data_IF_533097900862
#
_entry.id   IF_533097900862
#
_cell.length_a   1.000
_cell.length_b   1.000
_cell.length_c   1.000
_cell.angle_alpha   90.00
_cell.angle_beta   90.00
_cell.angle_gamma   90.00
#
_symmetry.space_group_name_H-M   'P 1'
#
loop_
_entity.id
_entity.type
_entity.pdbx_description
1 polymer ?
#
# COMPACT_ATOMS: atom_id res chain seq x y z
N UNK A 1 7.50 -4.80 1.82
CA UNK A 1 6.78 -6.48 2.12
C UNK A 1 7.64 -7.54 0.82
N UNK A 2 7.79 -8.48 0.93
CA UNK A 2 8.29 -9.40 0.69
C UNK A 2 7.01 -10.71 0.18
N UNK A 3 6.92 -11.07 -1.04
CA UNK A 3 5.90 -11.81 -1.51
C UNK A 3 6.78 -13.55 -2.47
N UNK A 4 6.53 -14.45 -1.54
CA UNK A 4 6.91 -15.72 -2.49
C UNK A 4 5.81 -16.09 -3.53
N UNK A 5 6.08 -16.51 -4.32
CA UNK A 5 4.52 -16.80 -5.07
C UNK A 5 4.50 -18.55 -5.37
N UNK A 6 3.35 -19.11 -5.77
CA UNK A 6 3.79 -20.59 -5.99
C UNK A 6 4.64 -21.02 -6.85
N UNK A 7 4.65 -20.60 -7.82
CA UNK A 7 5.80 -20.80 -9.02
C UNK A 7 7.24 -20.76 -8.33
N UNK A 8 7.82 -20.10 -7.18
CA UNK A 8 8.90 -20.53 -6.46
C UNK A 8 9.42 -18.67 -7.20
N UNK A 9 9.09 -18.05 -7.72
CA UNK A 9 9.06 -16.78 -7.61
C UNK A 9 8.77 -15.82 -6.64
N UNK A 10 9.90 -14.50 -6.04
CA UNK A 10 9.55 -13.94 -5.19
C UNK A 10 9.56 -12.13 -6.25
N UNK A 11 8.40 -11.63 -5.41
CA UNK A 11 8.36 -9.79 -5.29
C UNK A 11 7.98 -9.43 -4.24
N UNK A 12 8.32 -8.02 -4.66
CA UNK A 12 8.38 -7.13 -3.44
C UNK A 12 7.54 -5.63 -3.58
N UNK A 13 6.71 -5.24 -2.52
CA UNK A 13 6.33 -3.61 -2.82
C UNK A 13 6.58 -3.42 -1.41
N UNK A 14 5.69 -2.00 -1.15
CA UNK A 14 5.47 -1.39 0.26
C UNK A 14 3.78 -1.48 0.57
N UNK A 15 3.83 -1.73 1.98
CA UNK A 15 2.80 -1.72 2.82
C UNK A 15 2.51 -0.84 3.86
N UNK A 16 1.74 -0.37 4.30
CA UNK A 16 1.98 0.54 5.76
C UNK A 16 0.72 0.03 6.75
N UNK A 17 1.11 -0.02 8.12
CA UNK A 17 0.31 -0.02 9.52
C UNK A 17 -0.87 0.68 9.34
N UNK A 18 -2.29 -0.03 9.15
CA UNK A 18 -3.67 1.00 9.68
C UNK A 18 -4.18 0.44 10.72
N UNK A 19 -3.78 -0.78 11.55
CA UNK A 19 -4.33 -0.89 12.93
C UNK A 19 -3.35 -1.88 13.59
N UNK A 20 -3.18 -2.35 14.59
CA UNK A 20 -2.52 -3.27 15.28
C UNK A 20 -1.45 -3.96 15.21
N UNK A 21 -2.12 -4.90 13.83
CA UNK A 21 -1.81 -6.04 12.97
C UNK A 21 -2.20 -5.98 11.79
N UNK A 22 -2.78 -4.75 11.48
CA UNK A 22 -3.12 -4.50 9.90
C UNK A 22 -2.59 -3.89 9.20
N UNK A 23 -1.98 -4.37 7.60
CA UNK A 23 -1.62 -3.57 6.79
C UNK A 23 -2.04 -3.47 5.74
N UNK A 24 -1.87 -2.52 4.75
CA UNK A 24 -2.60 -1.76 4.00
C UNK A 24 -1.95 -1.96 2.72
N UNK A 25 -2.22 -2.29 1.24
CA UNK A 25 -1.49 -2.48 0.25
C UNK A 25 -1.65 -2.30 -1.60
N UNK A 26 -1.74 -2.08 -1.88
CA UNK A 26 -2.22 -2.65 -3.40
C UNK A 26 -2.20 -3.65 -3.38
N UNK A 27 -3.33 -4.23 -4.26
CA UNK A 27 -3.72 -5.58 -4.74
C UNK A 27 -2.66 -6.74 -5.89
N UNK A 28 -1.87 -5.57 -6.42
CA UNK A 28 -1.26 -6.48 -7.41
C UNK A 28 -0.12 -6.66 -7.14
N UNK A 29 0.28 -6.15 -5.77
CA UNK A 29 1.46 -6.64 -5.06
C UNK A 29 1.34 -7.72 -4.10
N UNK A 30 -0.04 -8.15 -3.91
CA UNK A 30 -0.19 -9.58 -3.41
C UNK A 30 -1.09 -10.61 -3.83
N UNK A 31 -1.48 -10.08 -5.31
CA UNK A 31 -2.33 -10.89 -6.37
C UNK A 31 -1.85 -11.15 -7.55
N UNK A 32 -1.20 -12.03 -8.47
CA UNK A 32 -1.31 -12.33 -9.50
C UNK A 32 -1.23 -13.49 -10.22
N UNK A 33 -2.32 -13.17 -11.43
CA UNK A 33 -2.67 -14.70 -11.79
C UNK A 33 -1.77 -15.41 -12.40
N UNK A 34 -0.99 -14.59 -13.39
CA UNK A 34 0.12 -15.42 -14.03
C UNK A 34 1.56 -15.97 -12.84
N UNK A 35 1.33 -15.72 -11.79
CA UNK A 35 1.83 -16.51 -10.93
C UNK A 35 1.22 -17.41 -9.31
N UNK A 36 0.00 -17.57 -10.31
CA UNK A 36 -0.79 -18.94 -9.46
C UNK A 36 -1.71 -18.22 -8.38
N UNK A 37 -2.25 -16.82 -8.39
CA UNK A 37 -3.00 -16.46 -7.78
C UNK A 37 -2.44 -15.24 -6.56
N UNK A 38 -2.70 -16.14 -5.24
CA UNK A 38 -1.87 -15.33 -4.13
C UNK A 38 -0.73 -16.11 -3.79
N UNK A 39 0.66 -15.36 -2.75
CA UNK A 39 1.31 -15.63 -2.66
C UNK A 39 1.27 -16.88 -1.71
N UNK A 40 2.53 -17.87 -1.59
CA UNK A 40 2.01 -18.43 -0.76
C UNK A 40 3.24 -18.05 0.65
N UNK A 41 3.78 -17.17 0.51
CA UNK A 41 4.25 -16.42 2.03
C UNK A 41 4.44 -15.31 1.86
N UNK A 42 4.04 -14.05 2.36
CA UNK A 42 4.28 -12.61 2.76
C UNK A 42 4.48 -12.27 4.03
N UNK A 43 6.08 -11.68 3.77
CA UNK A 43 6.68 -11.31 4.81
C UNK A 43 6.45 -10.05 5.06
N UNK A 44 6.37 -8.83 5.82
CA UNK A 44 6.26 -7.62 6.24
C UNK A 44 7.60 -6.97 7.30
N UNK A 45 8.04 -6.23 6.30
CA UNK A 45 9.47 -5.83 7.45
C UNK A 45 9.08 -4.31 7.29
N UNK A 46 9.07 -3.79 8.50
CA UNK A 46 9.01 -2.29 8.99
C UNK A 46 10.26 -1.69 9.40
N UNK A 47 10.51 -0.58 8.50
CA UNK A 47 11.74 0.41 8.19
C UNK A 47 12.63 -0.39 7.72
N UNK A 48 12.92 -1.59 6.84
CA UNK A 48 13.70 -1.79 6.20
C UNK A 48 14.79 -1.15 6.20
N UNK A 49 16.16 -1.21 6.00
CA UNK A 49 17.00 0.24 5.01
C UNK A 49 17.89 -0.72 4.21
N UNK A 50 18.62 -0.45 3.47
CA UNK A 50 19.92 -0.59 2.44
C UNK A 50 20.74 -1.62 2.86
N UNK A 51 21.25 -1.92 4.36
CA UNK A 51 21.13 -2.57 5.07
C UNK A 51 21.07 -3.85 5.35
N UNK A 52 19.62 -4.14 4.97
CA UNK A 52 18.76 -5.34 5.29
C UNK A 52 18.53 -4.83 6.67
N UNK A 53 18.78 -4.06 7.79
CA UNK A 53 18.48 -3.79 9.11
C UNK A 53 16.37 -3.52 8.92
N UNK A 54 16.46 -3.96 9.55
CA UNK A 54 14.64 -4.08 10.05
C UNK A 54 14.70 -3.26 11.02
N UNK A 55 13.25 -2.46 11.75
CA UNK A 55 12.89 -1.97 12.77
C UNK A 55 11.92 -2.97 13.82
N UNK A 56 12.69 -4.15 14.26
CA UNK A 56 12.44 -5.05 15.39
C UNK A 56 12.48 -6.15 14.79
N UNK A 57 11.47 -6.99 13.82
CA UNK A 57 11.65 -8.10 13.43
C UNK A 57 10.34 -8.36 12.11
N UNK A 58 10.69 -9.29 11.50
CA UNK A 58 9.79 -9.63 10.23
C UNK A 58 8.27 -9.99 10.88
N UNK A 59 7.86 -10.16 10.47
CA UNK A 59 5.97 -10.09 10.38
C UNK A 59 5.61 -11.15 9.25
N UNK A 60 4.76 -12.56 9.58
CA UNK A 60 4.40 -13.13 8.65
C UNK A 60 2.93 -12.52 8.28
N UNK A 61 2.28 -12.20 7.17
CA UNK A 61 0.80 -12.08 7.14
C UNK A 61 0.17 -13.56 7.05
N UNK A 62 -0.89 -13.41 7.84
CA UNK A 62 -1.33 -14.90 7.92
C UNK A 62 -3.23 -14.78 7.09
N UNK A 63 -3.35 -13.23 6.82
CA UNK A 63 -4.81 -13.17 6.23
C UNK A 63 -4.43 -12.17 4.92
N UNK A 64 -4.55 -12.17 3.83
CA UNK A 64 -4.49 -11.30 2.87
C UNK A 64 -6.01 -11.31 2.16
N UNK A 65 -6.52 -10.22 1.99
CA UNK A 65 -7.79 -10.34 1.33
C UNK A 65 -7.78 -8.44 0.67
N UNK A 66 -8.25 -9.08 -0.33
CA UNK A 66 -8.41 -8.21 -1.95
C UNK A 66 -10.09 -8.01 -2.66
N UNK A 67 -10.35 -7.07 -3.12
CA UNK A 67 -11.88 -7.04 -3.86
C UNK A 67 -11.38 -8.41 -4.93
N UNK A 68 -13.29 -8.67 -4.61
CA UNK A 68 -13.32 -10.39 -6.03
C UNK A 68 -12.86 -9.58 -7.49
N UNK A 69 -13.62 -8.39 -7.48
CA UNK A 69 -13.91 -7.85 -8.81
C UNK A 69 -12.19 -7.81 -9.10
N UNK A 70 -11.30 -7.22 -8.55
CA UNK A 70 -10.03 -7.03 -8.75
C UNK A 70 -8.89 -8.40 -9.26
N UNK A 71 -9.55 -9.61 -8.62
CA UNK A 71 -9.62 -11.10 -8.63
C UNK A 71 -9.89 -11.55 -10.13
N UNK A 72 -11.39 -10.94 -10.56
CA UNK A 72 -11.73 -11.74 -11.62
C UNK A 72 -11.50 -11.16 -13.18
N UNK A 73 -11.61 -9.67 -13.20
CA UNK A 73 -11.01 -8.67 -14.14
C UNK A 73 -10.38 -7.65 -14.01
N UNK A 74 -9.22 -7.85 -13.20
CA UNK A 74 -8.09 -6.90 -12.70
C UNK A 74 -8.74 -5.42 -13.25
N UNK A 75 -9.68 -4.83 -12.45
CA UNK A 75 -10.02 -3.75 -12.10
C UNK A 75 -9.53 -2.67 -11.26
N UNK A 76 -8.57 -2.33 -11.77
CA UNK A 76 -7.54 -0.85 -11.20
C UNK A 76 -8.16 -0.02 -9.86
N UNK A 77 -9.39 0.18 -10.08
CA UNK A 77 -10.18 1.14 -9.20
C UNK A 77 -10.64 0.20 -7.71
N UNK A 78 -10.04 -1.38 -8.09
CA UNK A 78 -10.09 -1.92 -7.00
C UNK A 78 -8.57 -2.50 -6.56
N UNK A 79 -7.63 -1.57 -6.94
CA UNK A 79 -6.12 -2.35 -6.59
C UNK A 79 -5.71 -1.93 -5.13
N UNK A 80 -6.54 -2.28 -3.99
CA UNK A 80 -6.01 -2.40 -2.79
C UNK A 80 -6.35 -3.43 -1.75
N UNK A 81 -5.81 -3.74 -0.92
CA UNK A 81 -5.32 -5.30 -0.34
C UNK A 81 -5.01 -4.79 1.35
N UNK A 82 -5.72 -5.86 2.48
CA UNK A 82 -5.66 -5.70 3.65
C UNK A 82 -4.90 -7.11 3.90
N UNK A 83 -4.31 -6.84 4.64
CA UNK A 83 -3.37 -8.08 5.64
C UNK A 83 -3.29 -8.17 6.96
N UNK A 84 -3.57 -8.79 7.89
CA UNK A 84 -3.49 -9.26 8.78
C UNK A 84 -2.12 -10.04 9.23
N UNK A 85 -1.75 -9.63 10.12
CA UNK A 85 -0.09 -9.97 10.34
C UNK A 85 -0.01 -11.07 11.78
N UNK A 86 1.08 -11.83 12.23
CA UNK A 86 0.87 -12.80 13.16
C UNK A 86 1.43 -12.03 14.53
N UNK A 87 1.50 -10.76 14.39
CA UNK A 87 1.96 -9.49 15.59
C UNK A 87 0.96 -8.45 15.60
N UNK A 88 0.87 -7.73 16.82
CA UNK A 88 0.39 -6.59 16.98
C UNK A 88 1.01 -5.43 17.51
N UNK A 89 2.33 -5.47 15.95
CA UNK A 89 3.44 -4.11 16.12
C UNK A 89 2.59 -2.99 15.90
N UNK A 90 1.59 -2.86 15.29
CA UNK A 90 1.45 -1.05 14.95
C UNK A 90 0.99 -0.66 16.86
N UNK A 91 1.06 -1.89 17.68
CA UNK A 91 0.59 -1.12 19.20
C UNK A 91 2.26 -0.50 19.47
N UNK A 92 3.37 -0.92 18.91
CA UNK A 92 4.64 -0.48 19.15
C UNK A 92 5.16 0.66 18.67
N UNK A 93 4.76 0.75 16.88
CA UNK A 93 5.56 0.99 16.11
C UNK A 93 4.13 2.35 15.70
N UNK A 94 2.86 2.53 16.13
CA UNK A 94 1.90 3.28 15.70
C UNK A 94 1.44 2.58 14.05
N UNK A 95 0.49 3.56 13.83
CA UNK A 95 -0.08 3.18 12.43
C UNK A 95 -0.91 4.02 11.67
N UNK A 96 -0.88 4.47 10.55
CA UNK A 96 -1.82 5.83 10.00
C UNK A 96 -3.41 6.31 10.54
N UNK A 97 -3.92 6.69 10.46
CA UNK A 97 -5.42 6.97 10.05
C UNK A 97 -5.37 7.04 8.91
N UNK A 98 -6.75 7.41 8.30
CA UNK A 98 -7.47 7.16 7.10
C UNK A 98 -7.84 8.46 6.92
N UNK A 99 -8.29 9.25 6.09
CA UNK A 99 -9.11 10.08 5.18
C UNK A 99 -9.75 9.93 3.87
N UNK A 100 -11.27 10.19 3.90
CA UNK A 100 -11.99 10.08 3.10
C UNK A 100 -12.56 11.64 2.13
N UNK A 101 -12.12 12.31 2.63
CA UNK A 101 -12.31 13.68 2.01
C UNK A 101 -10.66 14.27 1.76
N UNK A 102 -10.31 14.10 0.28
CA UNK A 102 -9.81 15.13 -0.63
C UNK A 102 -9.74 15.78 -1.30
N UNK A 103 -9.13 17.03 -1.31
CA UNK A 103 -8.98 18.14 -2.72
C UNK A 103 -7.82 18.41 -3.39
N UNK A 104 -8.29 18.30 -4.52
CA UNK A 104 -7.11 19.18 -5.64
C UNK A 104 -6.74 20.54 -4.61
N UNK A 105 -4.86 20.26 -5.14
CA UNK A 105 -4.07 21.12 -4.49
C UNK A 105 -3.40 20.95 -3.08
N UNK A 106 -4.39 19.78 -2.33
CA UNK A 106 -3.73 18.93 -0.93
C UNK A 106 -2.48 18.35 -1.57
N UNK A 107 -1.26 19.47 -0.23
CA UNK A 107 -0.22 18.54 -0.07
C UNK A 107 -0.24 17.11 0.38
N UNK A 108 0.33 16.64 -0.34
CA UNK A 108 0.28 14.97 0.05
C UNK A 108 1.91 14.46 -0.31
N UNK A 109 2.20 13.63 0.82
CA UNK A 109 3.57 12.26 0.28
C UNK A 109 2.94 11.20 -0.11
N UNK A 110 4.27 10.47 -0.50
CA UNK A 110 3.86 9.22 -0.82
C UNK A 110 5.16 8.43 -0.23
N UNK A 111 5.04 7.40 0.62
CA UNK A 111 6.23 6.60 1.23
C UNK A 111 6.48 5.47 0.82
N UNK A 112 7.37 5.09 0.48
CA UNK A 112 7.37 3.85 -0.14
C UNK A 112 9.10 3.26 -0.24
N UNK A 113 9.34 1.77 -0.87
CA UNK A 113 10.04 1.37 -0.97
C UNK A 113 10.94 1.07 -2.30
N UNK A 114 11.73 2.26 -2.65
CA UNK A 114 11.79 2.26 -4.32
C UNK A 114 13.31 1.32 -4.20
N UNK A 115 12.95 0.58 -5.58
CA UNK A 115 13.46 -0.89 -5.49
C UNK A 115 14.97 -0.54 -6.19
N UNK A 116 15.12 0.44 -6.79
CA UNK A 116 16.14 0.97 -7.67
C UNK A 116 16.71 1.85 -5.97
N UNK A 117 16.59 1.98 -5.33
CA UNK A 117 17.06 2.25 -3.67
C UNK A 117 17.70 1.38 -2.64
N UNK A 118 17.70 0.23 -3.58
CA UNK A 118 17.90 -1.25 -2.32
C UNK A 118 17.48 -1.16 -1.22
N UNK A 119 15.81 -0.87 -1.39
CA UNK A 119 15.15 -1.62 -0.39
C UNK A 119 14.73 0.07 1.15
N UNK A 120 15.70 0.93 0.59
CA UNK A 120 15.61 2.13 1.21
C UNK A 120 14.00 2.66 1.69
N UNK A 121 13.63 3.36 2.65
CA UNK A 121 12.33 3.83 2.29
C UNK A 121 12.41 5.72 1.85
N UNK A 122 12.16 5.45 0.46
CA UNK A 122 11.60 7.13 0.31
C UNK A 122 10.47 7.72 0.19
N UNK A 123 10.84 9.03 0.65
CA UNK A 123 9.41 9.91 0.35
C UNK A 123 9.12 10.94 -0.51
N UNK A 124 8.66 10.64 -1.24
CA UNK A 124 7.93 11.67 -2.71
C UNK A 124 7.06 13.02 -1.98
N UNK A 125 7.53 13.79 -2.35
CA UNK A 125 6.61 15.56 -1.68
C UNK A 125 5.76 15.85 -3.01
N UNK A 126 4.43 16.14 -2.76
CA UNK A 126 3.94 16.69 -4.18
C UNK A 126 2.55 17.31 -3.82
N UNK A 127 1.64 16.99 -4.81
CA UNK A 127 0.04 17.81 -4.58
C UNK A 127 -1.08 16.56 -5.41
N UNK A 128 -2.22 16.52 -4.70
CA UNK A 128 -2.98 15.92 -5.60
C UNK A 128 -3.68 16.74 -7.02
N UNK A 129 -3.56 16.51 -7.61
CA UNK A 129 -4.11 16.60 -9.03
C UNK A 129 -5.55 16.97 -9.47
N UNK A 130 -5.94 15.49 -9.29
CA UNK A 130 -7.10 14.97 -9.65
C UNK A 130 -7.77 14.43 -8.71
N UNK A 131 -8.92 14.26 -8.10
CA UNK A 131 -9.65 13.40 -7.44
C UNK A 131 -11.02 12.80 -7.81
N UNK A 132 -11.20 12.65 -9.22
CA UNK A 132 -12.21 12.06 -10.42
C UNK A 132 -12.33 10.28 -9.92
N UNK A 133 -13.59 9.99 -10.07
CA UNK A 133 -13.83 8.85 -9.72
C UNK A 133 -13.10 8.08 -8.57
N UNK A 134 -12.45 6.57 -8.75
CA UNK A 134 -11.91 6.08 -7.76
C UNK A 134 -10.33 6.49 -7.38
N UNK A 135 -9.97 7.57 -8.21
CA UNK A 135 -8.44 7.26 -8.29
C UNK A 135 -8.25 8.93 -7.71
N UNK A 136 -7.14 9.12 -6.96
CA UNK A 136 -5.94 10.22 -6.89
C UNK A 136 -5.18 10.20 -7.86
N UNK A 137 -4.50 11.21 -8.47
CA UNK A 137 -3.64 11.53 -9.70
C UNK A 137 -2.77 12.70 -8.79
N UNK A 138 -1.79 12.60 -8.56
CA UNK A 138 -0.87 13.46 -7.91
C UNK A 138 0.80 13.35 -8.55
N UNK A 139 1.73 14.47 -8.25
CA UNK A 139 2.54 14.93 -8.97
C UNK A 139 3.90 14.27 -8.26
N UNK A 140 3.92 13.81 -6.95
CA UNK A 140 5.02 13.10 -5.97
C UNK A 140 5.44 11.84 -6.86
N UNK A 141 6.80 11.80 -6.67
CA UNK A 141 7.23 10.92 -7.57
C UNK A 141 7.16 8.98 -7.00
N UNK A 142 6.70 8.44 -7.71
CA UNK A 142 6.71 7.17 -7.35
C UNK A 142 7.46 6.10 -8.97
N UNK A 143 8.17 5.09 -7.91
CA UNK A 143 9.07 4.11 -8.53
C UNK A 143 8.89 2.34 -8.48
N UNK A 144 9.26 1.62 -8.67
CA UNK A 144 8.80 0.24 -8.65
C UNK A 144 9.31 -0.41 -7.05
N UNK A 145 8.57 -0.88 -6.12
CA UNK A 145 8.68 -1.38 -5.17
C UNK A 145 7.79 -0.12 -4.23
N UNK A 146 7.16 0.98 -5.25
CA UNK A 146 6.38 1.76 -3.63
C UNK A 146 4.65 1.86 -3.85
N UNK A 147 4.80 0.43 -5.12
CA UNK A 147 3.44 0.08 -4.94
C UNK A 147 2.74 -0.09 -3.50
N UNK A 148 1.77 -0.02 -3.65
CA UNK A 148 0.83 -0.27 -2.13
C UNK A 148 1.13 0.89 -0.67
N UNK A 149 1.99 1.35 -1.11
CA UNK A 149 2.57 2.87 -0.38
C UNK A 149 1.55 3.88 0.07
N UNK A 150 1.59 4.53 1.38
CA UNK A 150 0.61 5.13 1.77
C UNK A 150 0.47 6.57 0.89
N UNK A 151 -0.52 7.40 0.29
CA UNK A 151 -0.53 8.11 -1.02
C UNK A 151 -1.30 9.20 0.91
N UNK A 152 -0.34 9.69 1.42
CA UNK A 152 -0.91 10.20 2.64
C UNK A 152 -1.06 11.84 2.66
N UNK A 153 -1.98 12.89 3.57
CA UNK A 153 -2.07 13.78 3.16
C UNK A 153 -1.26 14.78 4.40
N UNK A 154 0.02 15.65 4.19
CA UNK A 154 0.78 15.97 5.06
C UNK A 154 0.28 16.83 6.19
N UNK A 155 -0.15 17.59 6.19
CA UNK A 155 -0.92 18.33 7.11
C UNK A 155 -1.96 17.54 8.52
N UNK A 156 -2.69 16.56 7.50
CA UNK A 156 -3.58 15.51 8.50
C UNK A 156 -2.41 14.52 9.17
N UNK A 157 -1.41 14.37 8.61
CA UNK A 157 -0.97 13.25 8.56
C UNK A 157 -1.98 11.92 8.62
N UNK A 158 -2.61 11.81 7.45
CA UNK A 158 -3.57 10.67 7.07
C UNK A 158 -3.90 10.13 5.70
N UNK A 159 -3.41 8.74 5.39
CA UNK A 159 -3.39 8.13 4.01
C UNK A 159 -5.03 8.23 3.74
N UNK A 160 -4.69 8.74 2.27
CA UNK A 160 -5.80 9.13 1.30
C UNK A 160 -6.11 8.29 0.25
N UNK A 161 -5.22 7.59 0.05
CA UNK A 161 -4.63 6.05 -0.59
C UNK A 161 -3.84 5.42 -0.88
N UNK A 162 -3.89 4.39 -2.06
CA UNK A 162 -3.05 3.46 -2.10
C UNK A 162 -1.96 3.78 -3.21
N UNK A 163 -1.08 3.97 -3.33
CA UNK A 163 -0.16 3.94 -4.45
C UNK A 163 0.04 2.57 -5.63
N UNK A 164 -0.72 2.99 -6.28
CA UNK A 164 -0.02 2.05 -7.98
C UNK A 164 0.96 2.53 -8.53
N UNK A 165 1.05 3.58 -8.96
CA UNK A 165 2.41 3.86 -10.14
C UNK A 165 1.90 5.09 -10.80
N UNK A 166 2.60 4.92 -12.10
CA UNK A 166 2.59 5.85 -12.58
C UNK A 166 2.34 5.01 -14.46
N UNK A 167 1.93 6.04 -15.18
CA UNK A 167 2.05 5.49 -16.89
C UNK A 167 3.25 6.24 -17.50
N UNK A 168 3.87 5.45 -18.25
CA UNK A 168 4.99 5.82 -19.00
C UNK A 168 4.19 7.42 -19.93
N UNK A 169 5.02 8.31 -19.72
CA UNK A 169 4.96 9.66 -20.42
C UNK A 169 3.57 9.99 -19.99
N UNK A 170 3.48 10.20 -18.80
CA UNK A 170 2.48 10.95 -17.85
C UNK A 170 3.19 11.41 -16.75
N UNK A 171 2.57 12.80 -16.88
CA UNK A 171 3.38 14.05 -15.56
C UNK A 171 2.73 13.79 -14.25
N UNK A 172 2.17 12.38 -14.15
CA UNK A 172 1.31 12.15 -12.96
C UNK A 172 1.41 10.85 -12.56
N UNK A 173 1.77 10.74 -11.00
CA UNK A 173 1.11 9.44 -10.74
C UNK A 173 0.05 9.21 -10.22
N UNK A 174 -0.57 7.75 -9.77
CA UNK A 174 -2.18 7.53 -9.97
C UNK A 174 -2.30 6.38 -8.77
N UNK A 175 -3.18 6.66 -7.74
CA UNK A 175 -3.66 5.72 -6.53
C UNK A 175 -5.27 5.44 -6.39
N UNK A 176 -5.75 4.78 -5.94
CA UNK A 176 -7.10 3.97 -5.35
C UNK A 176 -7.31 5.19 -3.77
N UNK A 177 -8.12 6.07 -4.48
CA UNK A 177 -8.66 6.83 -3.15
C UNK A 177 -9.37 6.07 -1.95
N UNK A 178 -8.95 6.53 -0.89
CA UNK A 178 -9.46 5.52 -0.10
C UNK A 178 -11.20 6.90 0.31
N UNK A 179 -12.51 5.91 -0.31
CA UNK A 179 -13.69 6.45 -0.17
C UNK A 179 -14.26 5.83 1.08
N UNK A 180 -15.51 6.31 1.38
CA UNK A 180 -16.05 5.85 2.51
C UNK A 180 -16.32 4.20 2.44
N UNK A 181 -16.81 3.44 1.11
CA UNK A 181 -17.05 1.84 0.91
C UNK A 181 -15.67 1.25 1.84
N UNK A 182 -14.55 2.05 1.01
CA UNK A 182 -13.21 1.05 1.39
C UNK A 182 -12.60 1.48 3.02
N UNK A 183 -13.19 2.84 3.77
CA UNK A 183 -12.75 3.40 4.88
C UNK A 183 -13.72 2.52 5.96
N UNK A 184 -15.40 1.96 5.37
CA UNK A 184 -15.98 0.88 6.17
C UNK A 184 -15.42 -0.47 6.02
N UNK A 185 -14.61 -0.77 5.27
CA UNK A 185 -14.00 -2.15 5.09
C UNK A 185 -12.28 -2.15 5.99
N UNK A 186 -11.85 -1.07 5.90
CA UNK A 186 -10.81 -0.89 7.00
C UNK A 186 -11.12 -0.39 8.38
N UNK A 187 -12.50 -0.22 8.11
CA UNK A 187 -12.55 -0.23 10.18
C UNK A 187 -13.11 -1.51 10.30
N UNK A 188 -13.97 -2.79 9.25
CA UNK A 188 -14.06 -3.62 9.61
C UNK A 188 -13.22 -4.43 10.22
N UNK A 189 -12.23 -4.72 9.34
CA UNK A 189 -10.69 -5.30 9.27
C UNK A 189 -9.95 -4.73 10.91
N UNK A 190 -9.72 -3.50 11.22
CA UNK A 190 -8.98 -3.03 11.78
C UNK A 190 -9.75 -3.86 13.54
N UNK A 191 -10.94 -3.54 13.12
CA UNK A 191 -11.76 -4.20 14.76
C UNK A 191 -12.12 -5.78 14.56
N UNK A 192 -12.22 -6.76 13.77
CA UNK A 192 -11.92 -7.73 13.52
C UNK A 192 -10.80 -8.75 14.70
N UNK A 193 -9.80 -8.14 14.85
CA UNK A 193 -8.31 -8.48 15.39
C UNK A 193 -8.15 -8.39 16.97
#
# INVERSE_FOLDING_TARGET
MSCTWPNGASSFGTGWLFGPNDVATAAHVVYSQENGGYPSSIIFYPGVNNSGSIVGASYKATIAVLPATYQSERDDTKDYAFLSLNSNIGNTLGYLGWATSVSVGNTMALTGYAGEHAYELWEGIGQIKSTSGSFLRYTADSSRGMSGGAIYLTIQMKAAGFNHGGYPGESYNYGVKINSSIANEMNYYKNKN
#
